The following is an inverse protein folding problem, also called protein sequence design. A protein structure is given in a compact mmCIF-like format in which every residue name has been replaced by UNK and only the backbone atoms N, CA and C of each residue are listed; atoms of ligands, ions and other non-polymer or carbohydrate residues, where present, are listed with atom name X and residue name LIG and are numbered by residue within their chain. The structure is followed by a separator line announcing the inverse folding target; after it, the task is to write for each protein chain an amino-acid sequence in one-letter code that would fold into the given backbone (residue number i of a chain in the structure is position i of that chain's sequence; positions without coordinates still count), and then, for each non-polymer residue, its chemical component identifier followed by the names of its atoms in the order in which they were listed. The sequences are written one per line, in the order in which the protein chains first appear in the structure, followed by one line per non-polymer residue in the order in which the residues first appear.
data_IF_894256876947
#
_entry.id   IF_894256876947
#
_cell.length_a   1.000
_cell.length_b   1.000
_cell.length_c   1.000
_cell.angle_alpha   90.00
_cell.angle_beta   90.00
_cell.angle_gamma   90.00
#
_symmetry.space_group_name_H-M   'P 1'
#
loop_
_entity.id
_entity.type
_entity.pdbx_description
1 polymer ?
#
# COMPACT_ATOMS: atom_id res chain seq x y z
N UNK A 1 3.41 -11.06 -10.63
CA UNK A 1 2.20 -11.05 -9.64
C UNK A 1 2.14 -10.25 -8.70
N UNK A 2 0.58 -9.95 -8.41
CA UNK A 2 -0.33 -8.80 -7.56
C UNK A 2 -0.62 -8.96 -6.09
N UNK A 3 -0.67 -7.82 -5.61
CA UNK A 3 -0.96 -7.71 -4.24
C UNK A 3 -2.49 -6.41 -4.08
N UNK A 4 -3.05 -6.73 -3.50
CA UNK A 4 -4.26 -6.23 -3.52
C UNK A 4 -4.26 -5.29 -1.83
N UNK A 5 -3.68 -4.31 -1.67
CA UNK A 5 -4.02 -3.31 -0.44
C UNK A 5 -5.78 -2.79 -0.11
N UNK A 6 -6.48 -3.13 0.91
CA UNK A 6 -7.57 -2.37 0.88
C UNK A 6 -7.42 -1.55 1.90
N UNK A 7 -7.73 -0.38 1.53
CA UNK A 7 -7.80 1.05 2.55
C UNK A 7 -8.96 1.66 2.46
N UNK A 8 -9.46 2.06 4.12
CA UNK A 8 -10.86 2.50 4.04
C UNK A 8 -10.96 3.55 3.10
N UNK A 9 -10.38 4.35 2.07
CA UNK A 9 -10.45 5.52 0.86
C UNK A 9 -10.13 4.49 -0.05
N UNK A 10 -10.12 3.37 -0.17
CA UNK A 10 -10.17 2.59 -1.98
C UNK A 10 -8.74 1.56 -1.68
N UNK A 11 -8.92 0.97 -2.72
CA UNK A 11 -8.23 -0.68 -2.93
C UNK A 11 -6.58 0.00 -3.65
N UNK A 12 -5.69 -0.91 -3.26
CA UNK A 12 -4.35 -0.26 -4.11
C UNK A 12 -3.86 -1.60 -4.36
N UNK A 13 -4.04 -2.05 -5.67
CA UNK A 13 -3.00 -2.88 -6.47
C UNK A 13 -1.68 -2.84 -6.70
N UNK A 14 -1.20 -3.19 -5.82
CA UNK A 14 0.81 -3.47 -6.42
C UNK A 14 1.49 -4.45 -6.93
N UNK A 15 1.66 -3.68 -8.01
CA UNK A 15 2.32 -5.46 -9.05
C UNK A 15 3.83 -5.29 -8.39
N UNK A 16 4.33 -6.76 -8.58
CA UNK A 16 5.36 -7.42 -8.26
C UNK A 16 6.42 -8.04 -9.36
N UNK A 17 7.19 -7.20 -9.59
CA UNK A 17 8.36 -7.90 -10.85
C UNK A 17 9.13 -8.84 -9.79
N UNK A 18 8.67 -9.64 -9.57
CA UNK A 18 8.96 -11.39 -8.62
C UNK A 18 10.22 -11.76 -9.78
N UNK A 19 10.40 -11.80 -11.17
CA UNK A 19 11.11 -12.20 -12.24
C UNK A 19 12.75 -11.66 -11.96
N UNK A 20 12.34 -10.13 -12.26
CA UNK A 20 13.61 -9.57 -11.81
C UNK A 20 14.53 -9.49 -10.51
N UNK A 21 13.14 -8.86 -9.66
CA UNK A 21 13.66 -9.02 -7.79
C UNK A 21 12.80 -9.75 -6.91
N UNK A 22 12.99 -11.43 -6.88
CA UNK A 22 12.31 -12.46 -6.62
C UNK A 22 12.65 -12.08 -4.91
N UNK A 23 14.02 -11.76 -4.47
CA UNK A 23 14.09 -11.49 -3.11
C UNK A 23 13.35 -10.61 -2.62
N UNK A 24 13.22 -9.47 -2.41
CA UNK A 24 12.65 -8.42 -2.22
C UNK A 24 10.72 -8.83 -2.10
N UNK A 25 10.53 -9.27 -3.72
CA UNK A 25 9.34 -9.54 -3.75
C UNK A 25 8.97 -10.70 -2.76
N UNK A 26 9.58 -11.65 -2.65
CA UNK A 26 9.56 -13.11 -1.46
C UNK A 26 9.48 -12.46 -0.15
N UNK A 27 9.82 -11.70 0.32
CA UNK A 27 10.12 -11.19 1.79
C UNK A 27 8.52 -9.89 2.07
N UNK A 28 8.09 -9.35 1.19
CA UNK A 28 7.20 -8.70 0.74
C UNK A 28 5.37 -9.56 0.70
N UNK A 29 6.16 -10.49 -0.06
CA UNK A 29 4.82 -11.63 0.29
C UNK A 29 4.81 -12.26 1.50
N UNK A 30 5.58 -12.61 2.06
CA UNK A 30 5.42 -13.20 3.59
C UNK A 30 4.92 -12.47 4.72
N UNK A 31 5.23 -11.10 4.84
CA UNK A 31 5.04 -9.97 5.25
C UNK A 31 3.30 -10.05 5.16
N UNK A 32 2.68 -9.64 3.50
CA UNK A 32 1.75 -10.12 3.46
C UNK A 32 0.43 -11.43 3.94
N UNK A 33 1.61 -12.39 4.01
CA UNK A 33 0.92 -13.72 4.51
C UNK A 33 0.85 -13.42 5.60
N UNK A 34 1.29 -13.35 6.81
CA UNK A 34 1.20 -12.95 8.19
C UNK A 34 0.41 -12.24 8.47
N UNK A 35 -0.01 -11.32 7.38
CA UNK A 35 -1.07 -9.99 7.72
C UNK A 35 -0.28 -8.59 8.56
N UNK A 36 0.96 -8.63 8.36
CA UNK A 36 1.56 -8.08 8.82
C UNK A 36 1.21 -6.21 9.04
N UNK A 37 0.92 -5.98 7.53
CA UNK A 37 0.25 -4.61 7.56
C UNK A 37 -1.12 -4.50 7.79
N UNK A 38 -1.89 -5.53 8.01
CA UNK A 38 -3.14 -5.20 8.62
C UNK A 38 -2.99 -4.16 9.59
N UNK A 39 -4.06 -3.26 9.74
CA UNK A 39 -4.30 -2.09 10.64
C UNK A 39 -2.47 -1.27 11.06
N UNK A 40 -1.69 -1.26 9.55
CA UNK A 40 -0.62 -0.29 9.82
C UNK A 40 -1.30 0.94 9.21
N UNK A 41 -0.96 1.92 10.14
CA UNK A 41 -1.09 3.48 9.54
C UNK A 41 -0.42 4.35 8.59
N UNK A 42 -0.67 4.89 7.02
CA UNK A 42 -0.21 5.60 6.34
C UNK A 42 0.46 6.90 7.54
N UNK A 43 1.72 6.74 7.72
CA UNK A 43 2.32 7.80 8.89
C UNK A 43 2.69 9.04 8.01
N UNK A 44 3.24 8.91 6.69
CA UNK A 44 3.44 9.71 5.87
C UNK A 44 2.98 9.41 4.15
N UNK A 45 2.23 10.94 3.93
CA UNK A 45 2.06 11.26 2.42
C UNK A 45 2.27 12.16 1.79
N UNK A 46 3.52 12.33 0.95
CA UNK A 46 3.78 13.57 0.34
C UNK A 46 3.72 13.10 -0.91
N UNK A 47 2.78 14.46 -1.50
CA UNK A 47 1.97 15.12 -3.07
C UNK A 47 3.54 15.24 -3.43
N UNK A 48 3.72 14.98 -4.55
CA UNK A 48 4.46 15.87 -5.23
C UNK A 48 3.59 16.98 -6.38
N UNK A 49 4.12 17.84 -5.98
CA UNK A 49 3.14 19.89 -5.97
C UNK A 49 3.18 19.87 -7.68
N UNK A 50 2.65 19.77 -8.12
CA UNK A 50 1.80 20.06 -9.73
C UNK A 50 0.41 20.98 -9.75
N UNK A 51 -0.42 20.48 -8.39
CA UNK A 51 -1.57 21.11 -8.55
C UNK A 51 -2.14 21.39 -6.83
N UNK A 52 -2.10 22.75 -6.43
CA UNK A 52 -2.24 22.58 -5.14
C UNK A 52 -3.67 22.36 -3.91
N UNK A 53 -4.48 22.03 -5.34
CA UNK A 53 -6.18 21.23 -4.97
C UNK A 53 -5.50 20.02 -3.65
N UNK A 54 -4.65 19.14 -4.37
CA UNK A 54 -4.20 17.85 -3.82
C UNK A 54 -4.14 17.71 -2.27
N UNK A 55 -3.38 18.90 -2.01
CA UNK A 55 -2.97 18.96 -0.50
C UNK A 55 -3.95 18.64 0.87
N UNK A 56 -5.28 18.89 0.33
CA UNK A 56 -6.16 18.67 1.65
C UNK A 56 -6.62 17.26 1.57
N UNK A 57 -6.39 16.28 0.51
CA UNK A 57 -6.70 15.18 0.50
C UNK A 57 -5.70 14.24 1.13
N UNK A 58 -4.21 14.72 1.17
CA UNK A 58 -3.47 14.15 1.25
C UNK A 58 -3.13 13.73 3.36
N UNK A 59 -3.95 14.91 3.67
CA UNK A 59 -3.95 15.11 5.76
C UNK A 59 -4.82 13.74 5.78
N UNK A 60 -5.80 13.59 4.70
CA UNK A 60 -7.04 12.60 5.25
C UNK A 60 -6.27 11.37 5.20
N UNK A 61 -5.48 10.51 4.09
CA UNK A 61 -4.50 9.58 4.19
C UNK A 61 -3.74 9.51 5.16
N UNK A 62 -3.58 10.13 6.33
CA UNK A 62 -2.50 9.83 7.36
C UNK A 62 -3.12 9.39 8.37
N UNK A 63 -4.66 8.98 8.50
CA UNK A 63 -4.75 7.93 9.53
C UNK A 63 -6.16 7.27 9.09
N UNK A 64 -4.97 6.35 8.31
CA UNK A 64 -6.18 5.53 7.08
C UNK A 64 -5.41 4.07 7.47
N UNK A 65 -6.34 2.79 8.27
CA UNK A 65 -6.41 1.71 8.25
C UNK A 65 -5.83 1.30 7.14
N UNK A 66 -4.41 0.16 6.90
CA UNK A 66 -4.55 -1.01 6.07
C UNK A 66 -5.24 -2.12 6.02
N UNK A 67 -6.02 -2.53 5.70
CA UNK A 67 -6.18 -4.03 5.51
C UNK A 67 -5.51 -4.91 4.16
N UNK A 68 -4.42 -5.89 4.37
CA UNK A 68 -4.47 -6.50 3.59
C UNK A 68 -5.27 -8.07 3.30
N UNK A 69 -5.49 -7.79 2.18
CA UNK A 69 -6.09 -8.91 1.77
C UNK A 69 -5.68 -9.70 0.18
N UNK A 70 -4.51 -10.89 0.27
CA UNK A 70 -4.32 -11.91 -1.09
C UNK A 70 -5.17 -12.03 -1.71
N UNK A 71 -5.51 -11.38 -2.60
CA UNK A 71 -6.27 -11.85 -3.76
C UNK A 71 -4.98 -12.57 -4.78
N UNK A 72 -5.22 -14.03 -4.34
CA UNK A 72 -5.06 -14.82 -5.29
C UNK A 72 -5.14 -14.59 -7.10
#
# INVERSE_FOLDING_TARGET
MAVLLETTLGDIVVDLYTEERPKACLNFLKLCKIKYYNYCLIHNVQVRSSSAELHHQATFLRNEWISDRLTL
#
